data_IF_289119250273
#
_entry.id   IF_289119250273
#
_cell.length_a   1.000
_cell.length_b   1.000
_cell.length_c   1.000
_cell.angle_alpha   90.00
_cell.angle_beta   90.00
_cell.angle_gamma   90.00
#
_symmetry.space_group_name_H-M   'P 1'
#
loop_
_entity.id
_entity.type
_entity.pdbx_description
1 polymer ?
#
# COMPACT_ATOMS: atom_id res chain seq x y z
N UNK A 1 -5.31 6.39 34.56
CA UNK A 1 -4.71 6.12 33.38
C UNK A 1 -5.75 5.33 32.55
N UNK A 2 -6.99 4.29 32.85
CA UNK A 2 -7.61 3.84 32.05
C UNK A 2 -8.94 5.04 31.65
N UNK A 3 -9.25 6.03 32.02
CA UNK A 3 -10.21 6.69 32.08
C UNK A 3 -9.69 7.60 30.81
N UNK A 4 -8.45 8.00 31.05
CA UNK A 4 -7.31 8.97 30.49
C UNK A 4 -7.97 8.41 28.98
N UNK A 5 -7.74 7.28 28.84
CA UNK A 5 -7.27 6.35 27.36
C UNK A 5 -8.44 6.18 27.01
N UNK A 6 -9.91 5.60 27.66
CA UNK A 6 -10.98 5.34 27.32
C UNK A 6 -11.65 6.08 26.86
N UNK A 7 -11.49 7.94 27.20
CA UNK A 7 -12.49 8.77 27.16
C UNK A 7 -12.23 9.62 25.58
N UNK A 8 -11.04 8.97 24.93
CA UNK A 8 -10.17 9.02 23.77
C UNK A 8 -10.96 8.22 22.91
N UNK A 9 -11.21 9.13 21.62
CA UNK A 9 -11.27 7.75 20.08
C UNK A 9 -9.87 7.14 19.93
N UNK A 10 -10.61 5.95 19.52
CA UNK A 10 -9.90 5.00 18.90
C UNK A 10 -9.52 5.06 17.47
N UNK A 11 -8.67 5.09 16.50
CA UNK A 11 -9.06 4.63 14.85
C UNK A 11 -7.94 4.01 14.09
N UNK A 12 -8.03 3.71 13.43
CA UNK A 12 -7.57 2.56 12.64
C UNK A 12 -6.52 3.38 12.02
N UNK A 13 -5.09 2.67 12.03
CA UNK A 13 -3.73 3.03 11.51
C UNK A 13 -3.92 2.13 9.62
N UNK A 14 -3.55 2.88 8.87
CA UNK A 14 -3.30 2.49 7.75
C UNK A 14 -2.10 2.15 7.08
N UNK A 15 -1.67 1.22 6.22
CA UNK A 15 -0.31 1.09 5.38
C UNK A 15 -0.79 1.58 4.45
N UNK A 16 -0.01 2.32 3.49
CA UNK A 16 -0.12 2.10 1.88
C UNK A 16 1.59 1.99 1.48
N UNK A 17 1.82 1.21 0.82
CA UNK A 17 2.57 1.12 0.33
C UNK A 17 2.98 1.32 -1.10
N UNK A 18 4.20 2.52 -1.70
CA UNK A 18 3.98 2.74 -2.74
C UNK A 18 4.93 2.44 -3.67
N UNK A 19 5.45 1.48 -4.46
CA UNK A 19 6.32 0.84 -4.78
C UNK A 19 6.82 1.23 -6.63
N UNK A 20 8.23 1.62 -6.88
CA UNK A 20 8.22 2.41 -8.03
C UNK A 20 9.46 1.28 -8.71
N UNK A 21 9.13 0.87 -9.74
CA UNK A 21 10.04 -0.06 -10.10
C UNK A 21 10.83 0.35 -11.35
N UNK A 22 12.26 0.21 -11.62
CA UNK A 22 12.55 1.00 -13.04
C UNK A 22 13.20 -0.34 -13.69
N UNK A 23 13.00 -0.10 -14.71
CA UNK A 23 13.77 -1.31 -15.54
C UNK A 23 13.70 -0.89 -17.11
N UNK A 24 15.43 -0.83 -18.12
CA UNK A 24 15.42 -0.43 -18.71
C UNK A 24 15.22 0.89 -19.57
N UNK A 25 15.35 1.78 -18.44
CA UNK A 25 14.67 3.38 -18.83
C UNK A 25 12.85 3.61 -18.39
N UNK A 26 12.72 2.48 -18.27
CA UNK A 26 10.76 2.82 -17.97
C UNK A 26 10.54 2.88 -16.77
N UNK A 27 9.76 3.77 -15.86
CA UNK A 27 9.69 3.81 -14.46
C UNK A 27 7.52 2.88 -14.50
N UNK A 28 8.10 1.71 -13.80
CA UNK A 28 6.50 1.27 -12.96
C UNK A 28 6.02 1.39 -11.48
N UNK A 29 4.76 0.79 -11.55
CA UNK A 29 4.21 1.47 -9.94
C UNK A 29 3.75 -0.41 -10.10
N UNK A 30 4.21 -0.85 -8.72
CA UNK A 30 3.53 -1.77 -8.37
C UNK A 30 1.92 -2.20 -7.87
N UNK A 31 1.26 -2.65 -8.31
CA UNK A 31 -0.27 -2.90 -7.89
C UNK A 31 -0.80 -3.94 -8.06
N UNK A 32 -1.38 -4.03 -6.97
CA UNK A 32 -2.75 -5.43 -6.83
C UNK A 32 -3.88 -5.16 -7.98
N UNK A 33 -4.25 -6.55 -8.29
CA UNK A 33 -5.11 -6.97 -9.29
C UNK A 33 -6.06 -7.63 -8.45
N UNK A 34 -7.50 -6.51 -8.10
CA UNK A 34 -8.51 -7.39 -7.01
C UNK A 34 -8.85 -8.66 -8.09
N UNK A 35 -8.99 -9.84 -7.13
CA UNK A 35 -9.98 -10.63 -7.82
C UNK A 35 -10.93 -11.31 -7.08
N UNK A 36 -11.49 -10.85 -6.02
CA UNK A 36 -12.90 -10.76 -5.42
C UNK A 36 -13.41 -9.26 -5.56
N UNK A 37 -14.86 -9.71 -5.27
CA UNK A 37 -15.86 -8.72 -5.49
C UNK A 37 -15.53 -8.00 -4.06
N UNK A 38 -16.19 -6.16 -3.67
CA UNK A 38 -16.85 -5.59 -4.98
C UNK A 38 -16.02 -5.56 -5.94
N UNK A 39 -14.94 -4.59 -6.04
CA UNK A 39 -14.04 -4.41 -7.38
C UNK A 39 -12.83 -5.16 -8.25
N UNK A 40 -13.47 -6.61 -8.31
CA UNK A 40 -12.90 -7.39 -9.08
C UNK A 40 -12.16 -7.05 -10.42
N UNK A 41 -11.18 -6.76 -10.35
CA UNK A 41 -10.34 -6.39 -11.79
C UNK A 41 -10.04 -5.25 -11.79
N UNK A 42 -10.03 -4.62 -10.62
CA UNK A 42 -9.72 -3.36 -10.24
C UNK A 42 -8.31 -3.37 -9.60
N UNK A 43 -7.22 -2.06 -9.90
CA UNK A 43 -6.10 -2.14 -9.51
C UNK A 43 -6.00 -1.62 -8.62
N UNK A 44 -5.06 -1.69 -7.33
CA UNK A 44 -4.64 -0.67 -6.41
C UNK A 44 -3.29 -0.86 -5.67
N UNK A 45 -3.17 0.05 -5.01
CA UNK A 45 -1.85 -0.05 -4.04
C UNK A 45 -2.11 -0.90 -2.89
N UNK A 46 -1.07 -1.44 -2.36
CA UNK A 46 -1.19 -2.70 -0.91
C UNK A 46 -1.04 -1.34 -0.10
N UNK A 47 -1.93 -2.27 0.17
CA UNK A 47 -2.26 -1.51 1.68
C UNK A 47 -2.81 -2.56 2.86
N UNK A 48 -2.77 -2.08 4.33
CA UNK A 48 -3.24 -2.97 5.37
C UNK A 48 -2.97 -1.99 6.39
N UNK A 49 -3.71 -2.98 7.74
CA UNK A 49 -3.41 -2.34 9.02
C UNK A 49 -2.34 -2.40 9.68
N UNK A 50 -2.43 -1.40 10.92
CA UNK A 50 -1.20 -1.81 11.70
C UNK A 50 -1.67 -2.47 12.97
N UNK A 51 -0.85 -4.09 13.27
CA UNK A 51 -1.70 -4.45 14.05
C UNK A 51 -0.63 -3.77 15.60
N UNK A 52 -1.50 -4.36 17.00
CA UNK A 52 -1.34 -3.56 18.11
C UNK A 52 0.47 -3.64 18.63
N UNK A 53 1.15 -5.34 18.08
CA UNK A 53 2.08 -5.64 18.31
C UNK A 53 3.38 -5.19 17.31
N UNK A 54 3.38 -4.48 16.23
CA UNK A 54 4.25 -4.34 15.59
C UNK A 54 4.29 -2.37 15.35
N UNK A 55 5.42 -2.15 15.32
CA UNK A 55 5.46 -0.81 14.69
C UNK A 55 5.11 -0.43 13.47
N UNK A 56 5.10 0.99 13.07
CA UNK A 56 4.51 1.15 11.36
C UNK A 56 5.74 0.63 10.51
N UNK A 57 6.40 1.14 10.78
CA UNK A 57 7.38 0.43 9.99
C UNK A 57 7.91 -1.06 9.47
N UNK A 58 7.82 -1.71 10.66
CA UNK A 58 7.23 -3.25 10.44
C UNK A 58 5.98 -3.72 10.23
N UNK A 59 4.71 -2.69 10.41
CA UNK A 59 4.02 -2.87 9.55
C UNK A 59 3.64 -3.17 7.93
N UNK A 60 4.82 -1.77 7.59
CA UNK A 60 4.72 -1.41 6.32
C UNK A 60 5.57 -2.23 5.37
N UNK A 61 6.80 -3.46 5.96
CA UNK A 61 7.42 -4.74 5.77
C UNK A 61 6.25 -5.62 5.61
N UNK A 62 5.42 -5.95 6.20
CA UNK A 62 4.99 -7.44 6.45
C UNK A 62 3.62 -7.20 5.77
N UNK A 63 2.71 -5.98 4.91
CA UNK A 63 2.41 -5.94 4.41
C UNK A 63 2.75 -5.80 2.84
N UNK A 64 3.69 -5.27 2.34
CA UNK A 64 4.33 -5.26 1.26
C UNK A 64 4.65 -6.85 1.21
N UNK A 65 4.73 -7.76 2.21
CA UNK A 65 5.64 -8.94 1.68
C UNK A 65 4.15 -10.34 1.85
N UNK A 66 3.20 -9.66 2.84
CA UNK A 66 2.39 -10.61 2.47
C UNK A 66 1.90 -10.33 1.31
N UNK A 67 1.56 -9.11 0.78
CA UNK A 67 0.34 -8.34 -0.25
C UNK A 67 1.06 -9.49 -2.20
N UNK A 68 3.04 -8.85 -1.75
CA UNK A 68 3.66 -9.36 -2.92
C UNK A 68 4.57 -10.28 -3.19
N UNK A 69 4.72 -11.03 -1.69
CA UNK A 69 6.07 -11.72 -1.44
C UNK A 69 7.34 -11.11 -1.81
N UNK A 70 7.18 -9.26 -1.86
CA UNK A 70 8.63 -9.43 -1.51
C UNK A 70 9.15 -8.56 -0.35
N UNK A 71 10.74 -9.20 0.18
CA UNK A 71 11.20 -8.29 1.38
C UNK A 71 11.91 -7.82 0.99
N UNK A 72 12.87 -7.51 1.77
CA UNK A 72 13.84 -6.98 2.32
C UNK A 72 13.85 -5.80 0.77
N UNK A 73 13.02 -4.71 1.12
CA UNK A 73 12.76 -3.46 0.25
C UNK A 73 12.93 -2.74 1.14
N UNK A 74 13.87 -1.74 0.93
CA UNK A 74 13.74 -0.27 1.59
C UNK A 74 12.82 0.50 1.34
N UNK A 75 12.11 0.73 2.45
CA UNK A 75 10.93 1.88 2.23
C UNK A 75 11.12 2.88 3.17
N UNK A 76 11.12 4.47 2.42
CA UNK A 76 10.94 5.50 3.33
C UNK A 76 9.20 6.20 4.02
N UNK A 77 8.87 6.73 4.90
CA UNK A 77 8.25 7.28 5.09
C UNK A 77 7.38 8.29 4.20
N UNK A 78 6.47 8.57 3.30
CA UNK A 78 6.45 9.79 2.93
C UNK A 78 5.53 10.76 3.36
N UNK A 79 4.78 10.33 4.75
CA UNK A 79 3.89 10.75 5.30
C UNK A 79 2.63 10.35 5.92
N UNK A 80 1.56 10.86 6.52
CA UNK A 80 0.93 10.55 7.00
C UNK A 80 -0.66 11.35 6.22
N UNK A 81 -1.76 10.70 6.01
CA UNK A 81 -2.78 11.26 5.65
C UNK A 81 -4.26 10.66 6.71
N UNK A 82 -4.77 12.21 6.54
CA UNK A 82 -5.46 11.40 8.03
C UNK A 82 -6.90 13.02 7.77
N UNK A 83 -7.49 13.05 6.41
CA UNK A 83 -8.82 13.49 5.92
C UNK A 83 -9.66 12.89 6.91
N UNK A 84 -11.05 13.18 7.26
CA UNK A 84 -12.08 12.75 7.92
C UNK A 84 -12.77 11.84 7.14
N UNK A 85 -12.91 12.44 6.07
CA UNK A 85 -13.74 11.05 4.79
C UNK A 85 -12.96 10.45 3.80
N UNK A 86 -12.02 9.88 4.13
CA UNK A 86 -10.83 9.40 3.35
C UNK A 86 -11.48 7.82 3.37
N UNK A 87 -11.81 7.27 4.55
CA UNK A 87 -12.27 5.58 4.21
C UNK A 87 -13.69 6.29 4.67
N UNK A 88 -14.56 5.35 3.76
CA UNK A 88 -16.21 5.46 3.47
C UNK A 88 -16.49 4.52 4.96
N UNK A 89 -15.93 3.19 5.20
CA UNK A 89 -16.42 2.37 6.50
C UNK A 89 -16.25 3.46 8.19
N UNK A 90 -14.92 3.54 8.33
CA UNK A 90 -14.11 3.56 9.40
C UNK A 90 -12.92 4.73 9.28
N UNK A 91 -13.19 5.49 10.44
CA UNK A 91 -12.05 6.66 10.96
C UNK A 91 -10.26 5.89 10.46
N UNK A 92 -10.06 6.09 9.75
CA UNK A 92 -8.46 5.33 9.35
C UNK A 92 -7.75 6.59 9.21
N UNK A 93 -6.66 6.61 9.43
CA UNK A 93 -5.06 7.43 9.80
C UNK A 93 -4.45 6.62 8.92
N UNK A 94 -3.71 6.80 7.18
CA UNK A 94 -3.42 5.88 6.75
C UNK A 94 -1.79 6.91 6.81
N UNK A 95 -0.86 6.01 6.34
CA UNK A 95 0.75 6.42 6.73
C UNK A 95 1.23 5.86 5.39
N UNK A 96 1.70 6.18 4.83
CA UNK A 96 2.12 6.08 3.23
C UNK A 96 4.05 5.82 3.09
N UNK A 97 4.08 4.83 2.71
CA UNK A 97 5.52 4.40 2.28
C UNK A 97 5.79 4.63 1.08
N UNK A 98 7.10 4.94 0.47
CA UNK A 98 7.37 4.52 -0.74
C UNK A 98 8.87 3.85 -0.75
N UNK A 99 9.03 3.53 -2.45
CA UNK A 99 10.31 2.74 -2.66
C UNK A 99 10.54 2.86 -3.84
N UNK A 100 12.24 3.27 -4.22
CA UNK A 100 12.35 2.98 -5.88
C UNK A 100 13.19 1.42 -5.82
N UNK A 101 12.78 0.36 -6.78
CA UNK A 101 13.82 -0.93 -6.94
C UNK A 101 13.87 -1.16 -7.92
N UNK A 102 14.64 -1.83 -8.43
CA UNK A 102 15.42 -2.27 -10.05
C UNK A 102 14.74 -3.64 -9.70
N UNK A 103 13.69 -3.67 -10.76
CA UNK A 103 12.61 -5.08 -11.03
C UNK A 103 13.81 -6.07 -11.09
N UNK A 104 14.90 -6.33 -11.78
CA UNK A 104 15.08 -7.15 -12.21
C UNK A 104 15.95 -8.00 -10.90
N UNK A 105 16.10 -7.05 -10.21
CA UNK A 105 16.73 -7.75 -8.74
C UNK A 105 15.70 -8.45 -7.71
N UNK A 106 14.49 -8.48 -8.50
CA UNK A 106 13.58 -9.56 -7.77
C UNK A 106 12.87 -10.40 -8.85
N UNK A 107 11.87 -11.26 -8.15
CA UNK A 107 11.49 -12.68 -8.86
C UNK A 107 10.28 -12.65 -9.03
N UNK A 108 10.00 -11.83 -10.37
CA UNK A 108 8.35 -11.67 -11.21
C UNK A 108 7.41 -12.51 -11.03
N UNK A 109 8.33 -13.54 -11.28
CA UNK A 109 6.98 -14.69 -10.81
C UNK A 109 6.47 -14.88 -9.63
N UNK A 110 7.10 -14.56 -8.45
CA UNK A 110 6.95 -14.74 -7.45
C UNK A 110 5.86 -13.57 -6.61
N UNK A 111 5.84 -11.85 -7.54
CA UNK A 111 4.94 -11.18 -7.11
C UNK A 111 3.46 -11.44 -8.30
N UNK A 112 3.73 -12.16 -9.14
CA UNK A 112 2.78 -12.61 -10.45
C UNK A 112 0.89 -13.48 -9.43
N UNK A 113 2.64 -13.93 -8.56
CA UNK A 113 1.64 -15.55 -7.87
C UNK A 113 1.06 -14.98 -6.75
N UNK A 114 1.24 -13.77 -6.56
CA UNK A 114 0.28 -12.78 -5.42
C UNK A 114 -0.70 -11.72 -6.02
N UNK A 115 -0.87 -12.12 -7.13
CA UNK A 115 -1.72 -10.85 -8.22
C UNK A 115 -1.05 -9.35 -7.81
N UNK A 116 0.11 -9.57 -7.94
CA UNK A 116 0.55 -8.34 -8.22
C UNK A 116 1.31 -8.06 -9.52
N UNK A 117 1.26 -6.38 -10.41
CA UNK A 117 1.91 -6.51 -11.43
C UNK A 117 3.02 -5.42 -11.16
N UNK A 118 3.64 -5.32 -12.28
CA UNK A 118 3.95 -4.43 -12.73
C UNK A 118 3.75 -3.25 -13.80
N UNK A 119 3.27 -2.17 -13.51
CA UNK A 119 2.34 -1.18 -14.54
C UNK A 119 3.26 -0.35 -14.93
N UNK A 120 3.37 -0.01 -16.06
CA UNK A 120 3.81 1.23 -16.51
C UNK A 120 3.19 2.15 -16.37
N UNK A 121 4.23 3.54 -15.49
CA UNK A 121 3.43 4.59 -14.79
C UNK A 121 2.86 5.53 -15.71
N UNK A 122 2.71 5.36 -17.20
CA UNK A 122 2.41 5.96 -18.21
C UNK A 122 0.53 5.58 -17.85
N UNK A 123 0.45 4.34 -17.86
CA UNK A 123 -0.48 3.33 -18.51
C UNK A 123 -1.87 3.51 -16.80
N UNK A 124 -0.87 3.93 -15.64
CA UNK A 124 -1.51 4.21 -14.71
C UNK A 124 -2.34 5.34 -14.79
N UNK A 125 -1.93 6.35 -15.28
CA UNK A 125 -3.21 7.63 -15.50
C UNK A 125 -4.12 7.42 -15.94
N UNK A 126 -4.60 6.18 -16.74
CA UNK A 126 -5.59 5.30 -17.59
C UNK A 126 -6.28 4.67 -16.68
N UNK A 127 -5.70 4.02 -15.49
CA UNK A 127 -6.07 2.54 -14.62
C UNK A 127 -7.05 3.64 -13.20
N UNK A 128 -7.91 2.98 -13.21
CA UNK A 128 -8.99 3.63 -11.99
C UNK A 128 -8.50 3.07 -10.47
N UNK A 129 -7.33 4.23 -10.10
CA UNK A 129 -7.28 3.62 -8.57
C UNK A 129 -8.15 4.28 -7.47
N UNK A 130 -9.34 4.07 -7.63
CA UNK A 130 -10.38 4.45 -7.09
C UNK A 130 -10.27 4.56 -5.34
N UNK A 131 -9.57 3.17 -4.62
CA UNK A 131 -10.52 3.16 -3.45
C UNK A 131 -8.66 3.80 -2.97
N UNK A 132 -8.06 4.04 -3.42
CA UNK A 132 -6.81 4.01 -2.96
C UNK A 132 -5.96 5.69 -3.38
N UNK A 133 -6.75 6.51 -4.36
CA UNK A 133 -6.26 7.49 -5.18
C UNK A 133 -6.18 8.64 -3.75
N UNK A 134 -6.92 8.76 -3.35
CA UNK A 134 -6.86 9.44 -2.01
C UNK A 134 -5.85 9.59 -1.10
N UNK A 135 -4.54 8.30 -1.19
CA UNK A 135 -3.17 8.91 -0.52
C UNK A 135 -2.53 9.65 -1.00
N UNK A 136 -2.90 9.93 -2.20
CA UNK A 136 -1.76 10.68 -3.15
C UNK A 136 -2.43 11.89 -3.53
N UNK A 137 -3.61 12.67 -2.40
CA UNK A 137 -4.04 13.79 -3.26
C UNK A 137 -3.69 14.23 -1.27
#
# INVERSE_FOLDING_TARGET
MGSYYSSNPKFYVGIDCIIFGFNEGELNLLLLKRNFEPAMGNWSLMGGFVQESESVDDAAKRVLAELTGLDNVYMEQVGSFGAINRDPGERVISIAYYALVNINEYDKALVQQHNAFWVNINAVSYTHLRAHETVLD
#
